data_IF_190542488100
#
_entry.id   IF_190542488100
#
_cell.length_a   1.000
_cell.length_b   1.000
_cell.length_c   1.000
_cell.angle_alpha   90.00
_cell.angle_beta   90.00
_cell.angle_gamma   90.00
#
_symmetry.space_group_name_H-M   'P 1'
#
loop_
_entity.id
_entity.type
_entity.pdbx_description
1 polymer ?
#
# COMPACT_ATOMS: atom_id res chain seq x y z
N UNK A 1 29.75 37.28 -32.71
CA UNK A 1 29.15 37.44 -31.97
C UNK A 1 27.73 37.29 -32.18
N UNK A 2 26.98 38.67 -32.27
CA UNK A 2 25.59 38.76 -32.04
C UNK A 2 25.06 37.92 -33.44
N UNK A 3 25.80 38.22 -34.87
CA UNK A 3 25.19 37.20 -36.09
C UNK A 3 24.76 35.45 -35.69
N UNK A 4 25.76 35.39 -34.71
CA UNK A 4 26.19 33.52 -34.56
C UNK A 4 24.43 33.51 -33.54
N UNK A 5 24.57 34.33 -32.53
CA UNK A 5 23.80 34.13 -31.84
C UNK A 5 22.27 34.15 -32.70
N UNK A 6 21.98 34.99 -32.95
CA UNK A 6 20.59 35.17 -33.60
C UNK A 6 20.23 34.34 -34.62
N UNK A 7 21.62 33.38 -35.70
CA UNK A 7 21.04 32.27 -36.50
C UNK A 7 20.62 31.22 -35.46
N UNK A 8 21.31 31.21 -34.10
CA UNK A 8 21.46 29.83 -33.34
C UNK A 8 19.96 30.05 -32.71
N UNK A 9 19.35 31.46 -32.67
CA UNK A 9 17.55 31.45 -32.06
C UNK A 9 16.87 31.05 -33.14
N UNK A 10 16.97 31.74 -34.20
CA UNK A 10 15.87 31.51 -35.34
C UNK A 10 16.15 30.22 -35.62
N UNK A 11 17.29 29.06 -35.75
CA UNK A 11 17.37 28.06 -36.29
C UNK A 11 16.48 27.02 -34.74
N UNK A 12 16.64 28.01 -33.56
CA UNK A 12 16.04 26.75 -32.61
C UNK A 12 14.26 27.19 -32.25
N UNK A 13 13.98 28.28 -32.85
CA UNK A 13 12.98 28.77 -33.45
C UNK A 13 12.21 28.01 -34.53
N UNK A 14 12.54 27.71 -35.71
CA UNK A 14 12.17 26.86 -36.37
C UNK A 14 12.32 25.76 -36.52
N UNK A 15 13.34 24.78 -35.39
CA UNK A 15 13.42 23.82 -35.18
C UNK A 15 11.94 23.52 -34.02
N UNK A 16 11.84 24.35 -33.26
CA UNK A 16 10.55 24.43 -32.00
C UNK A 16 8.92 24.89 -32.79
N UNK A 17 9.11 25.23 -34.32
CA UNK A 17 7.97 25.19 -34.51
C UNK A 17 7.71 23.70 -35.55
N UNK A 18 8.30 23.32 -36.42
CA UNK A 18 8.40 22.37 -36.91
C UNK A 18 7.92 20.81 -35.82
N UNK A 19 8.78 21.11 -34.86
CA UNK A 19 8.59 20.02 -33.44
C UNK A 19 7.30 19.83 -32.89
N UNK A 20 6.89 21.27 -33.21
CA UNK A 20 5.27 21.19 -32.36
C UNK A 20 4.32 21.31 -33.74
N UNK A 21 4.50 21.02 -34.98
CA UNK A 21 3.80 20.81 -36.12
C UNK A 21 3.65 19.33 -36.16
N UNK A 22 5.25 18.93 -36.34
CA UNK A 22 5.30 17.46 -36.33
C UNK A 22 4.52 16.87 -34.96
N UNK A 23 4.27 17.50 -33.97
CA UNK A 23 3.70 16.85 -32.69
C UNK A 23 2.15 17.25 -32.53
N UNK A 24 1.79 18.00 -33.39
CA UNK A 24 0.22 17.92 -33.69
C UNK A 24 -0.36 17.14 -35.13
N UNK A 25 0.57 16.71 -35.57
CA UNK A 25 0.14 16.04 -36.66
C UNK A 25 0.13 14.53 -36.83
N UNK A 26 1.61 13.86 -35.89
CA UNK A 26 1.82 12.66 -35.27
C UNK A 26 0.87 12.32 -34.40
N UNK A 27 0.85 12.74 -33.14
CA UNK A 27 0.00 12.90 -31.70
C UNK A 27 -0.74 13.49 -31.04
N UNK A 28 -2.02 12.85 -31.49
CA UNK A 28 -3.70 13.68 -31.12
C UNK A 28 -2.94 14.01 -29.66
N UNK A 29 -2.43 13.38 -28.59
CA UNK A 29 -2.42 13.57 -27.08
C UNK A 29 -0.74 13.33 -26.82
N UNK A 30 -0.37 14.05 -25.64
CA UNK A 30 1.12 14.20 -26.19
C UNK A 30 1.37 14.50 -24.31
N UNK A 31 1.80 13.51 -23.49
CA UNK A 31 2.26 13.71 -22.51
C UNK A 31 3.54 14.34 -21.62
N UNK A 32 3.59 15.43 -21.19
CA UNK A 32 4.87 16.23 -20.67
C UNK A 32 5.11 15.29 -19.19
N UNK A 33 6.61 14.23 -19.27
CA UNK A 33 6.85 13.82 -18.25
C UNK A 33 7.69 14.67 -17.30
N UNK A 34 8.09 16.20 -17.74
CA UNK A 34 8.53 16.90 -16.74
C UNK A 34 7.38 18.16 -16.07
N UNK A 35 6.56 18.38 -16.32
CA UNK A 35 5.48 19.00 -16.16
C UNK A 35 3.93 17.76 -15.65
N UNK A 36 4.34 17.15 -15.72
CA UNK A 36 2.88 16.20 -15.62
C UNK A 36 1.83 16.35 -16.18
N UNK A 37 1.96 17.22 -17.29
CA UNK A 37 0.75 17.92 -17.86
C UNK A 37 0.31 17.42 -19.46
N UNK A 38 -0.87 16.73 -19.35
CA UNK A 38 -1.25 16.03 -21.02
C UNK A 38 -1.81 16.86 -22.03
N UNK A 39 -1.15 17.46 -22.96
CA UNK A 39 -1.29 18.56 -23.87
C UNK A 39 -2.31 17.83 -25.20
N UNK A 40 -3.14 18.42 -25.44
CA UNK A 40 -4.70 18.08 -25.95
C UNK A 40 -4.72 19.11 -27.58
N UNK A 41 -5.09 18.83 -28.45
CA UNK A 41 -5.67 20.33 -29.36
C UNK A 41 -6.86 20.75 -28.71
N UNK A 42 -6.99 21.65 -29.14
CA UNK A 42 -8.68 22.50 -28.20
C UNK A 42 -9.11 22.21 -29.12
N UNK A 43 -9.32 21.64 -30.67
CA UNK A 43 -10.92 21.33 -31.88
C UNK A 43 -11.22 19.96 -31.26
N UNK A 44 -10.70 19.23 -30.63
CA UNK A 44 -11.48 18.03 -30.52
C UNK A 44 -11.78 17.07 -29.93
N UNK A 45 -12.32 17.71 -28.58
CA UNK A 45 -12.79 17.51 -27.19
C UNK A 45 -14.21 17.51 -27.37
N UNK A 46 -14.95 16.36 -27.23
CA UNK A 46 -16.43 16.40 -27.00
C UNK A 46 -16.29 16.79 -25.57
N UNK A 47 -17.01 17.79 -25.20
CA UNK A 47 -17.03 18.30 -23.39
C UNK A 47 -18.21 17.58 -23.07
N UNK A 48 -17.38 16.17 -22.32
CA UNK A 48 -18.80 15.98 -21.49
C UNK A 48 -19.29 16.73 -20.44
N UNK A 49 -20.89 16.07 -20.96
CA UNK A 49 -22.25 16.91 -19.37
C UNK A 49 -20.91 16.67 -18.27
N UNK A 50 -21.95 17.69 -17.68
CA UNK A 50 -21.26 18.26 -16.24
C UNK A 50 -21.54 16.81 -15.05
N UNK A 51 -22.45 15.91 -15.07
CA UNK A 51 -22.97 15.14 -14.32
C UNK A 51 -21.96 13.72 -14.75
N UNK A 52 -20.75 13.83 -16.19
CA UNK A 52 -19.81 13.00 -16.49
C UNK A 52 -18.39 13.13 -15.83
N UNK A 53 -18.39 14.10 -15.27
CA UNK A 53 -17.18 14.99 -15.35
C UNK A 53 -17.22 15.19 -13.23
N UNK A 54 -18.14 14.25 -13.02
CA UNK A 54 -18.34 15.20 -11.39
C UNK A 54 -17.98 13.91 -10.44
N UNK A 55 -16.79 14.47 -9.99
CA UNK A 55 -16.23 13.43 -9.02
C UNK A 55 -16.69 12.79 -7.75
N UNK A 56 -16.93 11.53 -7.98
CA UNK A 56 -17.32 10.71 -6.80
C UNK A 56 -16.60 10.74 -5.57
N UNK A 57 -17.13 9.66 -4.65
CA UNK A 57 -16.42 10.15 -3.34
C UNK A 57 -15.38 9.21 -3.40
N UNK A 58 -14.89 8.77 -4.63
CA UNK A 58 -13.07 7.93 -4.19
C UNK A 58 -12.57 8.16 -6.07
N UNK A 59 -12.04 8.86 -6.09
CA UNK A 59 -11.87 9.32 -7.42
C UNK A 59 -10.13 8.58 -8.13
N UNK A 60 -9.71 7.98 -8.65
CA UNK A 60 -8.67 7.59 -8.50
C UNK A 60 -8.11 8.25 -9.32
N UNK A 61 -7.00 8.66 -8.59
CA UNK A 61 -5.68 9.61 -9.66
C UNK A 61 -5.29 9.09 -10.48
N UNK A 62 -5.09 9.73 -12.05
CA UNK A 62 -4.68 9.33 -13.45
C UNK A 62 -3.24 9.85 -13.23
N UNK A 63 -3.27 11.02 -12.88
CA UNK A 63 -1.92 12.19 -12.88
C UNK A 63 -2.02 13.01 -11.60
N UNK A 64 -0.73 13.17 -11.21
CA UNK A 64 -0.50 13.99 -10.19
C UNK A 64 -1.46 15.43 -10.40
N UNK A 65 -2.46 15.64 -9.40
CA UNK A 65 -3.44 16.45 -9.29
C UNK A 65 -4.94 16.23 -10.10
N UNK A 66 -4.68 15.47 -10.82
CA UNK A 66 -5.88 14.72 -11.96
C UNK A 66 -6.15 13.15 -11.58
N UNK A 67 -8.01 13.57 -11.30
CA UNK A 67 -8.69 12.28 -11.16
C UNK A 67 -9.67 12.40 -11.29
N UNK A 68 -10.08 10.73 -12.17
CA UNK A 68 -11.52 10.55 -12.48
C UNK A 68 -12.10 8.88 -11.85
N UNK A 69 -13.12 8.85 -11.56
CA UNK A 69 -13.85 8.15 -11.22
C UNK A 69 -14.87 6.92 -12.19
N UNK A 70 -14.38 7.16 -13.54
CA UNK A 70 -14.39 6.16 -14.37
C UNK A 70 -13.37 5.54 -14.52
N UNK A 71 -13.46 4.15 -14.04
CA UNK A 71 -12.34 3.32 -14.15
C UNK A 71 -13.21 1.89 -15.30
N UNK A 72 -12.92 1.93 -16.34
CA UNK A 72 -12.92 0.58 -16.95
C UNK A 72 -12.44 -0.39 -16.47
N UNK A 73 -13.52 -1.51 -16.19
CA UNK A 73 -13.38 -2.75 -15.56
C UNK A 73 -13.25 -3.75 -17.11
N UNK A 74 -11.72 -4.36 -16.83
CA UNK A 74 -10.92 -5.39 -17.54
C UNK A 74 -11.22 -6.71 -17.22
N UNK A 75 -11.85 -7.55 -17.99
CA UNK A 75 -11.61 -8.66 -17.66
C UNK A 75 -10.23 -9.40 -18.05
N UNK A 76 -10.22 -10.69 -17.10
CA UNK A 76 -9.21 -11.81 -16.89
C UNK A 76 -8.18 -11.78 -17.61
N UNK A 77 -8.79 -12.00 -19.02
CA UNK A 77 -8.20 -12.49 -20.56
C UNK A 77 -7.97 -10.93 -21.17
N UNK A 78 -8.13 -9.41 -20.82
CA UNK A 78 -8.22 -8.69 -21.42
C UNK A 78 -7.02 -8.32 -20.52
N UNK A 79 -6.60 -8.37 -19.71
CA UNK A 79 -5.33 -7.78 -18.82
C UNK A 79 -4.00 -8.64 -18.71
N UNK A 80 -4.40 -9.71 -19.71
CA UNK A 80 -2.71 -10.87 -19.81
C UNK A 80 -2.85 -9.73 -21.19
N UNK A 81 -3.35 -9.56 -22.04
CA UNK A 81 -3.16 -8.96 -23.27
C UNK A 81 -2.97 -7.41 -23.10
N UNK A 82 -2.40 -6.65 -22.18
CA UNK A 82 -2.22 -5.54 -21.43
C UNK A 82 -0.88 -5.30 -21.20
N UNK A 83 -0.13 -4.47 -21.90
CA UNK A 83 2.01 -4.04 -21.25
C UNK A 83 1.92 -3.82 -20.23
N UNK A 84 1.14 -4.60 -18.98
CA UNK A 84 1.66 -3.96 -17.79
C UNK A 84 2.79 -5.07 -17.19
N UNK A 85 3.81 -4.96 -16.20
CA UNK A 85 5.10 -5.69 -16.15
C UNK A 85 4.97 -6.96 -15.68
N UNK A 86 3.75 -7.82 -15.64
CA UNK A 86 3.24 -8.80 -15.74
C UNK A 86 2.48 -9.26 -16.51
N UNK A 87 3.20 -8.95 -18.12
CA UNK A 87 2.48 -9.90 -19.27
C UNK A 87 3.27 -10.98 -19.29
N UNK A 88 2.06 -12.04 -18.98
CA UNK A 88 2.04 -13.75 -18.44
C UNK A 88 2.50 -14.45 -20.32
N UNK A 89 1.86 -13.66 -21.33
CA UNK A 89 1.87 -14.23 -22.71
C UNK A 89 1.94 -13.30 -23.49
N UNK A 90 2.78 -13.71 -24.89
CA UNK A 90 3.20 -12.51 -25.93
C UNK A 90 1.73 -11.98 -26.55
N UNK A 91 2.53 -10.97 -27.17
CA UNK A 91 1.24 -10.43 -28.17
C UNK A 91 0.59 -11.60 -28.93
N UNK A 92 -0.72 -11.23 -28.25
CA UNK A 92 -1.69 -12.17 -29.22
C UNK A 92 -1.75 -11.21 -30.43
N UNK A 93 -2.38 -12.64 -31.76
CA UNK A 93 -2.99 -11.67 -32.53
C UNK A 93 -4.36 -11.78 -32.83
N UNK A 94 -5.13 -10.88 -33.50
CA UNK A 94 -6.55 -10.34 -33.29
C UNK A 94 -7.57 -11.71 -33.85
N UNK A 95 -7.03 -12.93 -34.50
CA UNK A 95 -7.53 -14.02 -34.85
C UNK A 95 -7.17 -14.83 -33.50
N UNK A 96 -6.32 -14.79 -32.36
CA UNK A 96 -6.78 -15.56 -31.57
C UNK A 96 -7.56 -15.06 -30.33
N UNK A 97 -7.20 -13.80 -30.06
CA UNK A 97 -8.25 -13.07 -29.65
C UNK A 97 -10.03 -13.72 -29.45
N UNK A 98 -9.66 -13.81 -31.14
CA UNK A 98 -11.98 -14.47 -31.47
C UNK A 98 -12.10 -16.43 -31.08
N UNK A 99 -10.76 -16.87 -30.98
CA UNK A 99 -10.63 -18.70 -30.98
C UNK A 99 -10.94 -18.19 -29.33
N UNK A 100 -10.75 -17.57 -28.24
CA UNK A 100 -10.40 -17.69 -27.08
C UNK A 100 -11.84 -17.57 -26.64
N UNK A 101 -12.50 -16.73 -27.30
CA UNK A 101 -13.92 -16.17 -27.24
C UNK A 101 -15.23 -17.42 -27.17
N UNK A 102 -14.57 -18.10 -28.34
CA UNK A 102 -15.63 -19.26 -28.97
C UNK A 102 -15.42 -20.30 -28.12
N UNK A 103 -14.55 -20.66 -27.18
CA UNK A 103 -14.81 -22.03 -26.53
C UNK A 103 -15.19 -22.28 -25.39
N UNK A 104 -15.73 -20.93 -24.31
CA UNK A 104 -16.61 -21.21 -23.34
C UNK A 104 -17.96 -20.73 -23.53
N UNK A 105 -18.44 -21.55 -24.18
CA UNK A 105 -19.97 -21.57 -25.18
C UNK A 105 -20.03 -23.45 -25.13
N UNK A 106 -20.35 -23.89 -24.03
CA UNK A 106 -20.48 -25.58 -23.98
C UNK A 106 -20.70 -25.81 -22.68
N UNK A 107 -21.71 -25.17 -21.89
CA UNK A 107 -22.89 -25.71 -20.94
C UNK A 107 -23.89 -24.68 -20.60
N UNK A 108 -25.33 -25.59 -20.40
CA UNK A 108 -26.45 -25.04 -20.37
C UNK A 108 -26.85 -24.24 -19.51
N UNK A 109 -27.37 -23.11 -20.25
CA UNK A 109 -29.05 -22.60 -19.88
C UNK A 109 -28.94 -21.17 -20.54
N UNK A 110 -30.21 -21.26 -21.02
CA UNK A 110 -30.77 -20.10 -22.05
C UNK A 110 -31.02 -18.47 -21.30
N UNK A 111 -30.51 -17.35 -22.50
CA UNK A 111 -31.38 -17.14 -22.68
C UNK A 111 -30.85 -16.07 -23.77
N UNK A 112 -31.70 -15.79 -25.09
CA UNK A 112 -31.32 -15.22 -26.47
C UNK A 112 -31.09 -14.13 -26.12
N UNK A 113 -30.39 -13.52 -26.79
CA UNK A 113 -29.80 -12.18 -27.36
C UNK A 113 -30.98 -11.78 -28.45
N UNK A 114 -31.87 -10.60 -28.70
CA UNK A 114 -31.88 -10.06 -29.52
C UNK A 114 -32.62 -8.74 -29.68
N UNK A 115 -32.18 -7.75 -30.24
CA UNK A 115 -32.02 -6.30 -30.48
C UNK A 115 -33.81 -5.66 -30.89
N UNK A 116 -34.09 -4.35 -30.14
CA UNK A 116 -35.06 -3.57 -30.05
C UNK A 116 -35.20 -2.71 -29.22
N UNK A 117 -34.67 -1.36 -29.94
CA UNK A 117 -35.94 -0.02 -29.61
C UNK A 117 -36.31 -0.20 -28.01
N UNK A 118 -35.56 1.09 -27.41
CA UNK A 118 -36.11 1.48 -25.91
C UNK A 118 -37.38 1.81 -26.08
N UNK A 119 -38.32 1.18 -25.27
CA UNK A 119 -39.72 1.95 -24.68
C UNK A 119 -39.55 2.58 -23.36
N UNK A 120 -40.25 3.67 -23.37
CA UNK A 120 -40.85 3.99 -21.72
C UNK A 120 -41.47 3.12 -21.21
N UNK A 121 -41.23 3.32 -19.94
CA UNK A 121 -41.84 2.18 -18.98
C UNK A 121 -42.07 3.37 -17.54
N UNK A 122 -43.27 2.99 -16.84
CA UNK A 122 -44.22 3.89 -16.54
C UNK A 122 -43.88 3.08 -15.41
N UNK A 123 -43.31 4.09 -13.96
CA UNK A 123 -44.02 3.56 -12.87
C UNK A 123 -44.95 3.34 -12.26
N UNK A 124 -44.61 2.47 -11.56
CA UNK A 124 -45.76 1.89 -10.69
C UNK A 124 -45.39 0.90 -9.36
N UNK A 125 -45.55 0.71 -8.08
CA UNK A 125 -44.96 1.02 -7.27
C UNK A 125 -44.51 -0.03 -6.05
N UNK A 126 -43.28 -0.09 -5.29
CA UNK A 126 -43.04 -0.52 -4.26
C UNK A 126 -43.48 -0.26 -3.24
N UNK A 127 -44.01 -1.17 -2.02
CA UNK A 127 -45.03 -0.81 -1.18
C UNK A 127 -43.57 0.01 0.22
N UNK A 128 -44.01 1.19 0.03
CA UNK A 128 -43.77 2.33 1.94
C UNK A 128 -44.97 1.90 2.57
N UNK A 129 -44.28 1.41 3.55
CA UNK A 129 -45.01 1.97 4.85
C UNK A 129 -44.91 3.53 5.29
N UNK A 130 -45.90 3.82 5.56
CA UNK A 130 -46.59 5.57 5.06
C UNK A 130 -45.24 6.10 6.07
N UNK A 131 -44.55 6.56 5.88
CA UNK A 131 -43.48 7.23 6.49
C UNK A 131 -43.82 8.95 6.98
N UNK A 132 -44.56 9.12 7.82
CA UNK A 132 -45.24 10.34 8.15
C UNK A 132 -44.70 11.45 8.15
N UNK A 133 -44.73 12.55 7.15
CA UNK A 133 -43.70 13.53 6.67
C UNK A 133 -43.64 14.75 7.29
N UNK A 134 -43.07 14.17 8.89
CA UNK A 134 -42.62 14.81 10.08
C UNK A 134 -41.37 14.89 10.59
N UNK A 135 -40.03 14.94 10.05
CA UNK A 135 -38.91 15.56 10.31
C UNK A 135 -37.76 15.75 9.37
N UNK A 136 -37.41 16.31 9.24
CA UNK A 136 -36.24 16.57 8.55
C UNK A 136 -35.19 15.88 9.06
N UNK A 137 -35.07 15.15 8.68
CA UNK A 137 -33.56 14.01 9.69
C UNK A 137 -32.33 14.80 9.11
N UNK A 138 -31.56 15.30 10.36
CA UNK A 138 -30.06 15.97 10.34
C UNK A 138 -29.76 14.85 10.14
N UNK A 139 -28.70 15.09 8.82
CA UNK A 139 -27.76 14.44 8.09
C UNK A 139 -26.84 13.62 9.39
N UNK A 140 -26.20 12.75 9.76
CA UNK A 140 -25.10 11.87 10.74
C UNK A 140 -23.77 12.98 10.97
N UNK A 141 -23.52 13.38 12.09
CA UNK A 141 -22.63 14.63 11.84
C UNK A 141 -21.55 13.55 12.88
N UNK A 142 -20.32 13.96 12.85
CA UNK A 142 -19.08 13.50 13.76
C UNK A 142 -19.09 14.18 15.00
N UNK A 143 -19.08 13.07 16.27
CA UNK A 143 -19.07 13.83 17.39
C UNK A 143 -18.20 14.76 17.82
N UNK A 144 -17.18 14.17 16.75
CA UNK A 144 -15.68 14.94 17.26
C UNK A 144 -15.57 15.95 16.34
N UNK A 145 -15.59 16.24 15.10
CA UNK A 145 -15.65 17.75 14.63
C UNK A 145 -17.05 18.38 14.29
N UNK A 146 -18.17 17.62 14.50
CA UNK A 146 -19.20 17.76 14.05
C UNK A 146 -19.54 18.26 12.36
N UNK A 147 -18.73 17.66 11.49
CA UNK A 147 -18.40 17.73 10.36
C UNK A 147 -19.53 16.46 9.78
N UNK A 148 -20.20 16.42 8.84
CA UNK A 148 -20.57 15.71 7.60
C UNK A 148 -19.82 14.24 6.91
N UNK A 149 -20.59 13.78 6.37
CA UNK A 149 -19.31 12.91 5.30
C UNK A 149 -18.53 13.45 4.51
N UNK A 150 -18.84 15.13 4.14
CA UNK A 150 -18.00 15.97 3.10
C UNK A 150 -16.92 16.63 3.71
N UNK A 151 -17.03 16.27 5.16
CA UNK A 151 -16.18 17.22 5.53
C UNK A 151 -15.39 17.09 6.97
N UNK A 152 -14.24 16.39 6.97
CA UNK A 152 -13.70 15.67 8.84
C UNK A 152 -13.15 16.59 9.03
N UNK A 153 -11.97 16.84 9.98
CA UNK A 153 -10.91 18.06 10.75
C UNK A 153 -10.36 18.49 10.09
N UNK A 154 -10.16 18.27 8.80
CA UNK A 154 -9.01 18.89 7.87
C UNK A 154 -9.68 18.96 6.92
N UNK A 155 -11.32 18.96 6.52
CA UNK A 155 -12.12 19.99 5.97
C UNK A 155 -12.29 18.97 4.08
N UNK A 156 -12.00 17.97 4.59
CA UNK A 156 -11.84 16.57 3.58
C UNK A 156 -12.96 15.86 3.54
N UNK A 157 -13.50 15.25 2.28
CA UNK A 157 -14.64 14.50 2.44
C UNK A 157 -13.96 13.03 2.77
N UNK A 158 -14.82 12.21 4.09
CA UNK A 158 -14.12 11.26 4.56
C UNK A 158 -15.61 10.80 4.87
N UNK A 159 -15.76 9.08 5.02
CA UNK A 159 -16.95 8.41 5.97
C UNK A 159 -16.60 9.19 7.49
N UNK A 160 -17.96 8.35 7.72
CA UNK A 160 -18.69 8.43 9.05
C UNK A 160 -19.02 7.01 9.38
N UNK A 161 -18.05 6.05 10.09
CA UNK A 161 -18.32 5.01 10.96
C UNK A 161 -19.01 5.21 11.96
N UNK A 162 -19.97 4.40 12.67
CA UNK A 162 -21.06 4.45 13.72
C UNK A 162 -20.85 3.12 14.51
N UNK A 163 -20.82 3.80 15.88
CA UNK A 163 -20.80 2.45 17.18
C UNK A 163 -21.91 1.74 17.26
N UNK A 164 -21.66 0.41 17.23
CA UNK A 164 -23.05 -0.27 16.86
C UNK A 164 -23.56 -0.31 18.22
N UNK A 165 -22.91 0.12 19.29
CA UNK A 165 -23.84 -0.09 20.52
C UNK A 165 -24.37 1.42 20.78
N UNK A 166 -23.51 2.93 20.91
CA UNK A 166 -24.31 3.74 21.33
C UNK A 166 -24.35 4.80 20.03
N UNK A 167 -24.45 3.97 18.75
CA UNK A 167 -24.74 4.50 17.37
C UNK A 167 -24.44 6.03 16.85
N UNK A 168 -23.48 6.59 17.86
CA UNK A 168 -22.23 7.35 17.01
C UNK A 168 -21.64 7.76 16.24
N UNK A 169 -21.47 8.56 14.97
CA UNK A 169 -21.16 8.45 14.36
C UNK A 169 -20.02 9.66 14.55
N UNK A 170 -18.47 9.13 13.71
CA UNK A 170 -17.68 9.90 14.30
C UNK A 170 -16.41 8.98 12.60
N UNK A 171 -15.83 10.55 12.30
CA UNK A 171 -14.86 9.93 10.96
C UNK A 171 -13.71 9.05 11.50
N UNK A 172 -13.03 8.24 10.98
CA UNK A 172 -11.65 7.19 11.00
C UNK A 172 -11.14 8.02 11.60
N UNK A 173 -10.04 9.38 10.74
CA UNK A 173 -9.61 10.68 11.29
C UNK A 173 -9.33 11.08 12.60
N UNK A 174 -10.61 11.32 12.73
CA UNK A 174 -11.13 12.30 13.80
C UNK A 174 -10.45 11.15 15.32
N UNK A 175 -10.96 9.82 15.20
CA UNK A 175 -10.50 9.02 16.28
C UNK A 175 -9.47 8.32 16.23
N UNK A 176 -8.24 8.84 15.26
CA UNK A 176 -7.15 8.11 14.90
C UNK A 176 -7.44 6.75 15.00
N UNK A 177 -8.07 6.16 13.81
CA UNK A 177 -8.51 5.21 13.29
C UNK A 177 -7.87 5.30 11.62
N UNK A 178 -6.93 4.30 10.85
CA UNK A 178 -6.74 4.37 9.83
C UNK A 178 -7.64 3.85 8.79
N UNK A 179 -7.68 4.30 7.36
CA UNK A 179 -8.68 4.09 6.26
C UNK A 179 -8.36 2.75 5.90
N UNK A 180 -7.07 2.08 6.18
CA UNK A 180 -7.13 0.52 6.11
C UNK A 180 -7.88 -0.40 7.26
N UNK A 181 -8.07 0.04 8.34
CA UNK A 181 -8.53 -0.47 9.18
C UNK A 181 -10.12 -0.56 9.04
N UNK A 182 -10.83 0.33 8.38
CA UNK A 182 -12.24 0.85 7.67
C UNK A 182 -12.62 -0.74 7.00
N UNK A 183 -12.14 -0.83 6.43
CA UNK A 183 -12.41 -2.28 5.35
C UNK A 183 -12.69 -3.47 6.47
N UNK A 184 -12.33 -3.46 7.47
CA UNK A 184 -12.34 -4.29 8.25
C UNK A 184 -13.25 -4.75 9.57
N UNK A 185 -13.44 -2.85 9.87
CA UNK A 185 -14.45 -2.55 10.59
C UNK A 185 -15.52 -2.72 10.34
N UNK A 186 -16.16 -2.05 8.73
CA UNK A 186 -17.21 -2.32 8.30
C UNK A 186 -17.91 -4.29 8.33
N UNK A 187 -16.60 -4.91 8.62
CA UNK A 187 -17.32 -6.50 8.25
C UNK A 187 -18.03 -7.12 9.70
N UNK A 188 -18.29 -6.07 11.05
CA UNK A 188 -18.40 -6.36 11.86
C UNK A 188 -19.16 -5.19 12.85
N UNK A 189 -19.77 -5.39 14.08
CA UNK A 189 -20.35 -4.55 14.87
C UNK A 189 -19.04 -3.55 15.69
N UNK A 190 -18.78 -2.47 14.87
CA UNK A 190 -17.75 -2.24 15.57
C UNK A 190 -18.32 -1.21 16.70
N UNK A 191 -17.14 -1.30 17.75
CA UNK A 191 -17.82 -0.03 19.41
C UNK A 191 -16.29 1.06 19.67
N UNK A 192 -17.37 1.76 19.68
CA UNK A 192 -16.25 3.46 19.87
C UNK A 192 -15.51 3.16 21.37
N UNK A 193 -14.67 4.01 21.40
CA UNK A 193 -13.74 3.93 22.42
C UNK A 193 -14.59 3.79 23.85
N UNK A 194 -15.17 4.61 24.48
CA UNK A 194 -16.38 4.48 25.44
C UNK A 194 -17.04 3.57 25.42
N UNK A 195 -17.56 2.24 24.08
CA UNK A 195 -17.98 0.93 24.53
C UNK A 195 -17.21 -0.03 23.98
N UNK A 196 -15.97 0.25 23.91
CA UNK A 196 -15.41 -1.02 23.58
C UNK A 196 -15.17 -2.33 25.09
N UNK A 197 -15.54 -3.63 24.31
CA UNK A 197 -15.78 -4.69 24.94
C UNK A 197 -14.48 -5.02 24.77
N UNK A 198 -13.93 -5.98 25.35
CA UNK A 198 -13.03 -7.38 25.34
C UNK A 198 -13.90 -8.41 24.25
N UNK A 199 -12.98 -8.80 23.26
CA UNK A 199 -14.14 -9.55 22.17
C UNK A 199 -13.72 -10.96 23.31
N UNK A 200 -13.39 -11.44 24.08
CA UNK A 200 -12.45 -12.88 24.92
C UNK A 200 -13.48 -12.92 25.82
N UNK A 201 -13.80 -11.79 26.42
CA UNK A 201 -14.73 -12.16 28.03
C UNK A 201 -15.76 -11.73 27.72
N UNK A 202 -15.93 -10.69 27.09
CA UNK A 202 -16.93 -9.55 26.19
C UNK A 202 -17.39 -8.77 27.88
N UNK A 203 -16.38 -8.61 28.48
CA UNK A 203 -16.43 -7.39 29.66
C UNK A 203 -15.79 -6.30 29.42
N UNK A 204 -15.91 -4.90 29.89
CA UNK A 204 -15.74 -3.61 29.34
C UNK A 204 -14.33 -3.03 30.80
N UNK A 205 -14.62 -3.28 31.64
CA UNK A 205 -13.98 -3.10 33.10
C UNK A 205 -12.58 -3.29 32.83
N UNK A 206 -11.69 -3.20 33.62
CA UNK A 206 -10.36 -2.58 33.37
C UNK A 206 -9.63 -2.05 31.97
N UNK A 207 -10.25 -1.00 31.92
CA UNK A 207 -10.00 -0.44 30.40
C UNK A 207 -8.55 0.04 30.32
N UNK A 208 -7.94 0.27 31.09
CA UNK A 208 -6.51 0.81 31.13
C UNK A 208 -5.33 -0.67 30.91
N UNK A 209 -5.81 -1.68 30.90
CA UNK A 209 -4.99 -2.80 30.77
C UNK A 209 -5.43 -3.30 29.30
N UNK A 210 -6.64 -2.85 28.70
CA UNK A 210 -7.25 -3.20 27.35
C UNK A 210 -6.37 -2.79 25.89
N UNK A 211 -5.85 -3.53 25.17
CA UNK A 211 -5.09 -3.66 23.65
C UNK A 211 -5.80 -3.63 22.82
N UNK A 212 -5.92 -2.72 22.18
CA UNK A 212 -6.59 -2.33 20.54
C UNK A 212 -5.81 -3.02 19.15
N UNK A 213 -6.33 -3.87 18.43
CA UNK A 213 -5.76 -4.10 17.60
C UNK A 213 -5.68 -3.32 16.51
N UNK A 214 -4.22 -3.43 16.11
CA UNK A 214 -3.93 -2.53 14.75
C UNK A 214 -4.34 -2.62 13.21
N UNK A 215 -5.12 -3.95 13.33
CA UNK A 215 -5.94 -3.99 11.54
C UNK A 215 -7.10 -3.67 12.07
N UNK A 216 -8.04 -4.14 12.78
CA UNK A 216 -9.61 -4.20 13.20
C UNK A 216 -9.88 -3.27 14.28
N UNK A 217 -9.19 -2.70 14.92
CA UNK A 217 -9.78 -2.01 16.27
C UNK A 217 -10.32 -2.52 17.44
N UNK A 218 -10.53 -4.36 17.52
CA UNK A 218 -11.30 -5.34 18.35
C UNK A 218 -10.44 -4.94 19.92
N UNK A 219 -10.70 -4.86 20.99
CA UNK A 219 -9.98 -4.69 22.29
C UNK A 219 -9.97 -6.27 22.76
N UNK A 220 -8.96 -6.14 23.70
CA UNK A 220 -8.95 -7.25 24.11
C UNK A 220 -7.85 -7.13 25.84
N UNK A 221 -8.53 -7.22 27.00
CA UNK A 221 -7.68 -7.62 27.85
C UNK A 221 -6.21 -8.04 27.70
N UNK A 222 -4.90 -7.27 28.18
CA UNK A 222 -3.97 -8.01 27.84
C UNK A 222 -3.52 -9.69 28.23
N UNK A 223 -4.45 -9.75 29.51
CA UNK A 223 -4.09 -10.87 30.24
C UNK A 223 -5.43 -11.94 29.34
N UNK A 224 -6.53 -11.73 28.85
CA UNK A 224 -7.12 -12.53 28.08
C UNK A 224 -6.45 -12.94 26.78
N UNK A 225 -5.30 -12.47 26.19
CA UNK A 225 -4.59 -13.43 24.98
C UNK A 225 -3.25 -13.65 25.66
N UNK A 226 -3.27 -13.64 26.79
CA UNK A 226 -2.01 -13.89 27.22
C UNK A 226 -0.33 -12.94 27.58
N UNK A 227 -1.02 -11.94 27.28
CA UNK A 227 0.64 -10.67 27.17
C UNK A 227 0.56 -10.40 29.24
N UNK A 228 1.59 -10.24 29.28
CA UNK A 228 2.23 -9.99 30.41
C UNK A 228 2.24 -8.27 30.73
N UNK A 229 2.25 -7.56 29.79
CA UNK A 229 2.42 -6.16 29.62
C UNK A 229 1.92 -5.82 28.56
N UNK A 230 1.62 -4.35 28.47
CA UNK A 230 1.28 -4.11 26.93
C UNK A 230 2.26 -4.16 26.11
N UNK A 231 2.64 -4.89 25.05
CA UNK A 231 3.51 -4.12 23.61
C UNK A 231 3.90 -3.16 23.28
N UNK A 232 5.53 -3.06 23.33
CA UNK A 232 5.70 -1.64 22.14
C UNK A 232 5.79 -1.99 20.90
N UNK A 233 4.83 -1.07 20.14
CA UNK A 233 4.82 -1.24 18.37
C UNK A 233 3.41 -1.45 18.31
N UNK A 234 3.10 -2.38 17.27
CA UNK A 234 1.97 -2.44 16.75
C UNK A 234 1.89 -4.20 17.23
N UNK A 235 0.45 -4.29 17.65
CA UNK A 235 -0.11 -5.94 17.58
C UNK A 235 -1.55 -5.49 17.36
N UNK A 236 -1.56 -7.11 16.37
CA UNK A 236 -2.81 -7.77 15.97
C UNK A 236 -3.32 -9.19 16.53
N UNK A 237 -4.38 -8.91 17.42
CA UNK A 237 -5.34 -9.87 17.40
C UNK A 237 -5.28 -11.23 16.62
N UNK A 238 -5.77 -12.38 17.57
CA UNK A 238 -6.08 -13.89 16.96
C UNK A 238 -6.63 -13.63 15.52
N UNK A 239 -7.75 -13.38 15.10
CA UNK A 239 -8.07 -13.36 14.10
C UNK A 239 -7.87 -12.34 12.75
N UNK A 240 -6.73 -11.57 13.08
CA UNK A 240 -6.18 -10.98 12.09
C UNK A 240 -4.32 -11.09 12.02
N UNK A 241 -4.14 -11.69 12.61
CA UNK A 241 -2.84 -12.37 13.35
C UNK A 241 -2.27 -13.32 11.76
N UNK A 242 -1.06 -12.79 10.99
CA UNK A 242 -0.60 -13.50 10.02
C UNK A 242 0.86 -13.66 10.52
N UNK A 243 1.20 -14.94 9.88
CA UNK A 243 2.69 -15.42 10.52
C UNK A 243 3.46 -14.72 9.55
N UNK A 244 4.09 -13.85 10.03
CA UNK A 244 5.15 -12.51 9.53
C UNK A 244 6.00 -13.21 8.59
N UNK A 245 6.72 -14.78 8.67
CA UNK A 245 7.31 -15.09 7.45
C UNK A 245 6.72 -16.19 6.40
N UNK A 246 5.98 -16.70 6.42
CA UNK A 246 5.16 -17.53 5.84
C UNK A 246 3.66 -16.94 5.11
N UNK A 247 2.58 -15.65 6.10
CA UNK A 247 1.77 -15.27 5.57
C UNK A 247 0.75 -16.18 5.90
N UNK A 248 0.78 -17.30 6.48
CA UNK A 248 -0.60 -18.29 7.12
C UNK A 248 -1.44 -17.59 8.22
N UNK A 249 -2.50 -17.49 7.72
CA UNK A 249 -3.81 -17.30 8.35
C UNK A 249 -4.51 -17.83 9.88
N UNK A 250 -3.08 -19.00 9.85
CA UNK A 250 -3.68 -19.96 11.17
C UNK A 250 -2.49 -20.01 11.98
N UNK A 251 -2.32 -20.40 13.30
CA UNK A 251 -1.28 -20.28 14.14
C UNK A 251 -0.57 -21.72 13.78
N UNK A 252 -1.04 -22.85 13.46
CA UNK A 252 -0.48 -24.15 13.08
C UNK A 252 0.35 -24.02 11.60
N UNK A 253 -0.05 -22.91 10.76
CA UNK A 253 0.72 -22.88 9.53
C UNK A 253 -0.07 -23.97 8.68
N UNK A 254 0.98 -24.42 7.79
CA UNK A 254 0.37 -25.38 7.21
C UNK A 254 0.72 -26.72 7.51
N UNK A 255 0.72 -26.72 8.95
CA UNK A 255 1.13 -28.10 9.93
C UNK A 255 -0.16 -28.30 10.59
N UNK A 256 -0.37 -29.61 10.91
CA UNK A 256 -1.79 -30.12 11.74
C UNK A 256 -1.17 -29.80 13.36
N UNK A 257 -1.63 -29.29 13.96
CA UNK A 257 -0.68 -29.12 15.45
C UNK A 257 -2.19 -28.68 16.19
N UNK A 258 -2.66 -29.63 16.98
CA UNK A 258 -3.61 -29.00 18.07
C UNK A 258 -3.10 -28.17 18.99
N UNK A 259 -4.04 -27.66 19.34
CA UNK A 259 -3.90 -26.08 20.02
C UNK A 259 -2.78 -25.27 19.84
N UNK A 260 -2.59 -25.27 18.31
CA UNK A 260 -1.93 -23.89 18.09
C UNK A 260 -1.72 -22.45 18.53
N UNK A 261 -0.98 -21.95 19.06
CA UNK A 261 -1.12 -20.68 19.69
C UNK A 261 -0.18 -19.81 18.75
N UNK A 262 -0.74 -18.56 18.62
CA UNK A 262 0.68 -17.25 18.21
C UNK A 262 1.57 -17.37 18.79
N UNK A 263 2.68 -16.99 18.37
CA UNK A 263 4.24 -16.91 18.62
C UNK A 263 4.33 -15.44 18.43
N UNK A 264 4.69 -15.23 19.73
CA UNK A 264 4.91 -13.05 19.72
C UNK A 264 6.16 -13.03 20.10
N UNK A 265 7.33 -12.57 19.17
CA UNK A 265 8.71 -12.28 19.09
C UNK A 265 9.19 -10.78 19.43
N UNK A 266 9.81 -10.23 20.20
CA UNK A 266 10.19 -9.40 21.00
C UNK A 266 12.02 -9.17 20.85
N UNK A 267 12.19 -7.89 20.40
CA UNK A 267 13.71 -7.73 20.39
C UNK A 267 13.95 -6.78 21.24
N UNK A 268 15.40 -6.55 22.24
CA UNK A 268 15.55 -5.59 23.14
C UNK A 268 16.24 -4.08 22.26
N UNK A 269 15.89 -3.29 22.56
CA UNK A 269 16.30 -2.01 22.15
C UNK A 269 17.89 -1.99 22.49
N UNK A 270 18.70 -1.49 21.33
CA UNK A 270 20.17 -1.12 22.29
C UNK A 270 20.35 -0.09 23.09
N UNK A 271 19.16 0.80 23.00
CA UNK A 271 19.49 2.12 23.86
C UNK A 271 18.91 2.11 25.01
N UNK A 272 17.70 1.93 24.79
CA UNK A 272 16.85 1.48 26.32
C UNK A 272 16.78 0.33 27.28
N UNK A 273 17.53 -0.78 26.63
CA UNK A 273 16.71 -2.13 27.28
C UNK A 273 15.20 -2.74 27.20
N UNK A 274 14.68 -1.87 26.49
CA UNK A 274 13.17 -2.00 26.62
C UNK A 274 12.66 -3.40 25.26
N UNK A 275 11.80 -3.94 25.48
CA UNK A 275 11.18 -5.15 24.76
C UNK A 275 10.17 -4.34 23.66
N UNK A 276 10.69 -4.62 22.59
CA UNK A 276 10.05 -4.01 21.13
C UNK A 276 9.31 -5.61 20.75
N UNK A 277 7.94 -5.54 20.32
CA UNK A 277 7.48 -6.33 19.87
C UNK A 277 8.45 -5.90 18.29
N UNK A 278 8.35 -7.43 17.76
CA UNK A 278 8.91 -7.72 16.34
C UNK A 278 8.17 -8.34 15.39
N UNK A 279 7.49 -9.25 15.60
CA UNK A 279 6.86 -10.34 14.55
C UNK A 279 6.00 -11.11 15.11
N UNK A 280 4.77 -11.77 14.68
CA UNK A 280 3.78 -12.23 15.39
C UNK A 280 4.52 -13.98 14.08
N UNK A 281 4.80 -14.99 14.73
CA UNK A 281 4.79 -16.31 14.23
C UNK A 281 3.78 -17.45 14.45
N UNK A 282 3.92 -18.11 12.99
CA UNK A 282 2.83 -19.42 13.13
C UNK A 282 3.63 -20.56 14.15
N UNK A 283 3.65 -21.66 14.75
CA UNK A 283 4.28 -22.55 15.69
C UNK A 283 5.37 -23.18 14.67
N UNK A 284 5.42 -23.72 13.69
CA UNK A 284 6.43 -24.07 12.65
C UNK A 284 7.07 -22.90 12.26
N UNK A 285 7.01 -21.53 11.71
CA UNK A 285 7.99 -20.77 11.87
C UNK A 285 8.66 -20.41 13.14
N UNK A 286 7.84 -20.15 14.10
CA UNK A 286 8.99 -19.95 15.66
C UNK A 286 9.91 -21.22 16.05
N UNK A 287 9.66 -22.78 15.76
CA UNK A 287 10.99 -23.16 15.63
C UNK A 287 12.43 -22.45 14.99
N UNK A 288 11.91 -22.59 14.32
CA UNK A 288 13.22 -22.06 13.41
C UNK A 288 13.76 -20.29 14.01
N UNK A 289 12.87 -19.63 13.66
CA UNK A 289 13.45 -18.45 14.54
C UNK A 289 13.93 -18.69 16.15
N UNK A 290 13.52 -19.88 16.36
CA UNK A 290 14.24 -19.87 18.33
C UNK A 290 15.99 -20.67 17.42
N UNK A 291 16.20 -21.20 17.05
CA UNK A 291 17.44 -22.35 16.06
C UNK A 291 18.42 -20.92 15.23
N UNK A 292 17.72 -19.41 15.24
CA UNK A 292 18.11 -18.41 14.95
C UNK A 292 18.58 -18.87 13.13
N UNK A 293 17.13 -19.13 12.39
CA UNK A 293 17.60 -19.48 11.13
C UNK A 293 16.49 -18.04 11.10
N UNK A 294 17.09 -17.62 10.74
CA UNK A 294 15.95 -16.71 9.92
C UNK A 294 17.04 -14.83 9.12
N UNK A 295 16.58 -14.73 7.91
CA UNK A 295 17.35 -13.12 7.73
C UNK A 295 17.94 -12.59 8.60
N UNK A 296 18.85 -11.55 8.45
CA UNK A 296 19.19 -10.52 9.74
C UNK A 296 18.75 -8.89 9.28
N UNK A 297 17.96 -9.08 7.93
CA UNK A 297 17.85 -8.14 7.52
C UNK A 297 16.06 -7.93 7.19
N UNK A 298 15.77 -8.58 6.93
CA UNK A 298 14.25 -8.78 6.81
C UNK A 298 13.62 -9.78 7.92
N UNK A 299 14.49 -10.41 8.65
CA UNK A 299 13.71 -11.44 9.88
C UNK A 299 12.71 -12.56 9.15
N UNK A 300 12.70 -12.64 7.88
CA UNK A 300 11.76 -14.17 7.50
C UNK A 300 12.32 -15.29 7.80
N UNK A 301 12.29 -15.58 8.42
CA UNK A 301 12.35 -17.63 8.36
C UNK A 301 12.83 -18.17 7.47
N UNK A 302 14.04 -19.12 7.36
CA UNK A 302 14.46 -19.87 6.38
C UNK A 302 14.18 -21.10 6.60
N UNK A 303 13.99 -22.39 6.01
CA UNK A 303 14.13 -23.80 5.99
C UNK A 303 15.39 -24.18 5.37
N UNK A 304 15.77 -24.23 4.36
CA UNK A 304 16.27 -24.79 3.52
C UNK A 304 17.46 -23.51 2.73
N UNK A 305 18.81 -23.25 2.98
CA UNK A 305 19.85 -22.15 2.26
C UNK A 305 19.16 -22.45 1.11
N UNK A 306 19.48 -23.29 0.12
CA UNK A 306 19.22 -23.35 -1.38
C UNK A 306 17.94 -22.90 -1.80
N UNK A 307 17.00 -23.54 -1.22
CA UNK A 307 15.61 -23.42 -1.55
C UNK A 307 14.82 -21.60 -1.42
N UNK A 308 15.34 -20.91 -0.05
CA UNK A 308 14.89 -20.15 0.60
C UNK A 308 15.88 -18.81 -0.23
N UNK A 309 17.28 -19.58 -1.32
CA UNK A 309 17.81 -18.09 -2.25
C UNK A 309 19.00 -17.81 -1.24
N UNK A 310 19.11 -18.56 0.09
CA UNK A 310 20.14 -17.28 0.86
C UNK A 310 21.58 -17.86 1.09
N UNK A 311 22.29 -16.72 1.08
CA UNK A 311 23.86 -16.52 0.81
C UNK A 311 24.21 -15.81 2.18
N UNK A 312 25.43 -16.51 2.69
CA UNK A 312 26.64 -16.05 3.82
C UNK A 312 26.59 -14.70 3.78
N UNK A 313 26.84 -13.78 4.37
CA UNK A 313 27.41 -12.31 4.31
C UNK A 313 28.86 -12.73 4.76
N UNK A 314 29.62 -12.51 3.88
CA UNK A 314 31.26 -12.03 3.77
C UNK A 314 31.63 -11.47 4.94
N UNK A 315 30.85 -10.09 5.26
CA UNK A 315 31.29 -9.43 6.38
C UNK A 315 30.78 -9.50 8.03
N UNK A 316 30.24 -10.82 8.32
CA UNK A 316 29.42 -11.56 9.40
C UNK A 316 28.66 -13.01 9.14
N UNK A 317 28.77 -13.87 10.36
CA UNK A 317 28.60 -15.28 10.23
C UNK A 317 26.67 -15.01 9.77
N UNK A 318 26.03 -14.39 9.36
CA UNK A 318 24.40 -14.32 9.16
C UNK A 318 23.90 -14.36 7.55
N UNK A 319 23.11 -14.73 7.88
CA UNK A 319 22.79 -15.20 6.74
C UNK A 319 21.58 -14.27 6.14
N UNK A 320 21.34 -13.88 4.32
CA UNK A 320 21.15 -12.78 4.17
C UNK A 320 19.95 -13.47 2.81
N UNK A 321 18.81 -13.24 2.46
CA UNK A 321 18.43 -13.41 0.74
C UNK A 321 19.77 -12.85 -0.12
N UNK A 322 20.00 -13.77 -0.91
CA UNK A 322 20.09 -13.17 -2.31
C UNK A 322 19.41 -12.04 -2.64
N UNK A 323 18.31 -11.98 -3.33
CA UNK A 323 17.61 -10.68 -3.68
C UNK A 323 16.98 -9.98 -2.21
N UNK A 324 17.17 -8.38 -2.62
CA UNK A 324 16.47 -7.68 -1.71
C UNK A 324 17.49 -7.76 -0.25
N UNK A 325 18.16 -8.90 0.19
CA UNK A 325 18.56 -8.38 1.65
C UNK A 325 20.19 -8.27 1.80
N UNK A 326 20.71 -8.39 0.41
CA UNK A 326 22.45 -8.50 -0.01
C UNK A 326 22.63 -7.80 -0.84
N UNK A 327 23.98 -7.05 -0.66
CA UNK A 327 24.08 -6.43 -1.70
C UNK A 327 25.54 -7.23 -2.11
N UNK A 328 25.48 -7.10 -3.94
CA UNK A 328 27.08 -7.46 -4.80
C UNK A 328 27.54 -6.80 -4.81
N UNK A 329 29.22 -6.50 -4.29
CA UNK A 329 30.62 -5.83 -4.66
C UNK A 329 31.43 -6.56 -4.57
N UNK A 330 32.06 -6.37 -5.67
CA UNK A 330 33.42 -7.14 -6.55
C UNK A 330 32.92 -8.58 -6.12
N UNK A 331 32.27 -9.20 -6.84
CA UNK A 331 31.67 -10.55 -6.09
C UNK A 331 31.63 -11.30 -5.06
N UNK A 332 31.35 -10.23 -4.45
CA UNK A 332 31.37 -10.46 -2.80
C UNK A 332 29.99 -10.33 -2.30
N UNK A 333 29.14 -11.11 -1.70
CA UNK A 333 27.95 -10.76 -1.01
C UNK A 333 28.20 -10.47 0.33
N UNK A 334 27.48 -8.94 0.76
CA UNK A 334 27.12 -8.63 2.21
C UNK A 334 26.26 -8.21 2.53
N UNK A 335 25.25 -8.44 3.55
CA UNK A 335 24.16 -7.91 4.27
C UNK A 335 24.09 -6.58 4.28
N UNK A 336 23.03 -5.82 4.38
CA UNK A 336 23.16 -4.16 4.44
C UNK A 336 23.58 -3.58 5.44
N UNK A 337 23.94 -4.15 6.43
CA UNK A 337 24.62 -3.61 7.78
C UNK A 337 25.86 -3.51 7.63
N UNK A 338 26.59 -4.62 7.10
CA UNK A 338 28.02 -4.90 7.30
C UNK A 338 28.46 -3.92 5.76
N UNK A 339 27.57 -4.16 4.84
CA UNK A 339 27.74 -3.20 3.67
C UNK A 339 28.01 -1.49 3.70
N UNK A 340 27.06 -1.26 4.33
CA UNK A 340 26.96 -0.13 5.23
C UNK A 340 28.25 0.82 5.67
N UNK A 341 28.82 -0.14 6.86
CA UNK A 341 29.63 -0.40 8.15
C UNK A 341 31.10 -0.23 7.19
N UNK A 342 31.17 -0.91 5.83
CA UNK A 342 32.31 -0.94 5.12
C UNK A 342 32.46 0.23 4.46
N UNK A 343 31.36 0.77 3.72
CA UNK A 343 31.81 2.22 3.01
C UNK A 343 31.64 3.33 3.85
N UNK A 344 31.37 2.96 5.26
CA UNK A 344 31.58 4.48 5.85
C UNK A 344 32.66 4.43 6.66
N UNK A 345 33.86 3.48 6.95
CA UNK A 345 34.90 3.25 6.58
C UNK A 345 35.98 3.78 5.61
N UNK A 346 35.42 3.09 4.41
CA UNK A 346 35.97 3.31 3.47
C UNK A 346 36.08 4.78 3.07
N UNK A 347 34.82 5.26 2.91
CA UNK A 347 34.63 7.21 2.90
C UNK A 347 35.31 8.23 3.99
N UNK A 348 35.64 7.62 4.99
CA UNK A 348 36.38 7.93 6.10
C UNK A 348 38.01 7.88 5.54
N UNK A 349 38.35 6.97 5.06
CA UNK A 349 39.66 6.76 4.54
C UNK A 349 39.86 7.41 3.69
N UNK A 350 39.24 7.90 2.81
CA UNK A 350 39.47 8.37 1.44
C UNK A 350 39.45 10.00 1.96
N UNK A 351 38.13 9.99 2.97
CA UNK A 351 38.59 11.54 3.53
C UNK A 351 39.76 11.86 4.01
N UNK A 352 40.26 11.32 4.92
CA UNK A 352 41.57 10.95 5.65
C UNK A 352 42.59 11.27 4.29
N UNK A 353 42.50 10.48 3.37
CA UNK A 353 43.90 10.70 2.46
C UNK A 353 43.45 11.81 2.05
N UNK A 354 42.48 12.43 1.45
CA UNK A 354 42.35 13.99 0.78
C UNK A 354 42.71 14.75 1.82
N UNK A 355 42.76 14.76 2.86
CA UNK A 355 42.87 16.00 3.34
C UNK A 355 44.31 15.92 3.67
N UNK A 356 45.03 14.72 3.42
CA UNK A 356 46.47 14.59 4.13
C UNK A 356 46.78 14.89 2.39
N UNK A 357 46.87 14.66 1.23
CA UNK A 357 47.13 15.38 0.19
C UNK A 357 46.80 16.87 0.32
N UNK A 358 45.56 17.00 0.60
CA UNK A 358 45.71 18.62 0.96
C UNK A 358 46.47 19.36 1.46
N UNK A 359 47.32 18.84 2.57
CA UNK A 359 47.73 18.99 3.56
C UNK A 359 49.48 19.10 3.03
N UNK A 360 49.84 18.44 2.49
CA UNK A 360 51.01 17.81 1.15
C UNK A 360 51.14 19.07 0.21
N UNK A 361 49.78 19.62 -0.17
CA UNK A 361 49.82 20.64 -1.90
C UNK A 361 49.94 21.98 -0.93
N UNK A 362 49.74 22.20 0.28
CA UNK A 362 49.48 23.28 0.65
C UNK A 362 51.28 23.92 1.51
N UNK A 363 51.83 22.75 1.31
CA UNK A 363 53.21 23.12 1.68
C UNK A 363 53.68 23.93 3.03
N UNK A 364 52.66 23.15 4.17
CA UNK A 364 53.22 23.96 5.36
C UNK A 364 54.24 22.62 5.91
N UNK A 365 55.66 23.31 6.66
CA UNK A 365 56.53 22.82 6.68
C UNK A 365 56.74 22.53 8.64
N UNK A 366 56.22 20.82 8.38
CA UNK A 366 56.42 19.77 9.66
C UNK A 366 57.93 20.31 9.58
N UNK A 367 58.02 21.12 10.82
CA UNK A 367 59.10 20.64 12.04
C UNK A 367 59.11 22.30 13.03
N UNK A 368 58.81 21.99 14.12
CA UNK A 368 59.57 22.99 14.80
C UNK A 368 60.29 21.93 16.49
N UNK A 369 61.41 22.09 16.35
CA UNK A 369 61.25 21.39 17.31
C UNK A 369 61.40 22.79 18.88
#
# INVERSE_FOLDING_TARGET
MKEYSRKAALNASKWNAAFNRERHEERRYSFDLQTFSLHMPISHGVKLPQSATKLGSYPVAVLPGQYTDYCKIYSSSELKGMPLQTVLSGPFTAEELAAEAQEESDDDTSVVASVGTCPEFKEEPETTLPIDPLSAEKQPRCKVCNGGRGRNKDGKPEPLIICGTCRTPSHPTCIDLTLAMITKIESYSWQCMDCKTCAQCNDPDDEERMIFCDMCDRGYHIYCVGLRRVPNGRWHCKECAVCFTCGSRNPAGNEHIKNAEWQHEFKKDKDNKQLRYACTLCVPCDKYWKRRQFCSVCMKVYRSIPEDGMVRCMGCPKYVHKDGCSILQDNERFCNYCYKSRNSTALTHSRIIAAAKKKMATGSPMWKS
#
